data_IF_189912646055
#
_entry.id   IF_189912646055
#
_cell.length_a   1.000
_cell.length_b   1.000
_cell.length_c   1.000
_cell.angle_alpha   90.00
_cell.angle_beta   90.00
_cell.angle_gamma   90.00
#
_symmetry.space_group_name_H-M   'P 1'
#
loop_
_entity.id
_entity.type
_entity.pdbx_description
1 polymer ?
#
# COMPACT_ATOMS: atom_id res chain seq x y z
N UNK A 1 -41.69 10.77 61.99
CA UNK A 1 -41.78 10.14 60.68
C UNK A 1 -41.06 10.77 59.75
N UNK A 2 -39.60 10.41 59.83
CA UNK A 2 -39.15 11.63 58.36
C UNK A 2 -39.08 10.69 57.28
N UNK A 3 -39.51 10.15 56.03
CA UNK A 3 -39.18 9.58 55.21
C UNK A 3 -38.34 10.73 54.07
N UNK A 4 -36.92 9.71 53.67
CA UNK A 4 -35.68 10.35 53.14
C UNK A 4 -36.39 9.86 51.68
N UNK A 5 -36.14 10.51 50.88
CA UNK A 5 -36.30 10.21 49.82
C UNK A 5 -34.76 9.95 49.35
N UNK A 6 -34.35 8.70 48.23
CA UNK A 6 -33.36 8.94 47.85
C UNK A 6 -33.47 9.08 46.30
N UNK A 7 -32.69 9.70 45.60
CA UNK A 7 -32.75 10.15 44.32
C UNK A 7 -31.41 9.41 44.08
N UNK A 8 -31.50 8.57 43.18
CA UNK A 8 -30.53 7.70 42.38
C UNK A 8 -30.27 8.74 40.98
N UNK A 9 -29.20 9.16 41.16
CA UNK A 9 -28.88 9.55 39.54
C UNK A 9 -28.15 8.48 38.28
N UNK A 10 -28.88 8.40 37.59
CA UNK A 10 -28.21 7.50 36.32
C UNK A 10 -27.43 7.96 35.47
N UNK A 11 -26.36 8.06 35.46
CA UNK A 11 -25.30 8.40 34.97
C UNK A 11 -25.09 8.14 33.52
N UNK A 12 -26.18 8.38 32.59
CA UNK A 12 -26.00 7.90 30.75
C UNK A 12 -25.14 8.34 30.68
N UNK A 13 -23.92 7.02 30.24
CA UNK A 13 -22.44 7.48 29.26
C UNK A 13 -23.19 7.52 28.27
N UNK A 14 -22.78 8.80 27.24
CA UNK A 14 -23.06 8.80 26.28
C UNK A 14 -21.66 8.75 25.76
N UNK A 15 -21.84 7.70 24.65
CA UNK A 15 -20.70 7.02 23.86
C UNK A 15 -20.96 7.50 22.67
N UNK A 16 -19.63 8.45 22.88
CA UNK A 16 -19.43 9.66 21.64
C UNK A 16 -18.85 8.70 20.27
N UNK A 17 -19.46 7.99 19.49
CA UNK A 17 -18.91 7.69 18.38
C UNK A 17 -18.03 8.37 17.76
N UNK A 18 -17.09 8.54 17.87
CA UNK A 18 -15.84 9.58 16.92
C UNK A 18 -16.12 8.69 15.89
N UNK A 19 -17.32 9.45 14.58
CA UNK A 19 -17.22 9.48 13.30
C UNK A 19 -16.18 9.70 13.08
N UNK A 20 -15.71 9.03 11.76
CA UNK A 20 -14.40 9.96 11.17
C UNK A 20 -14.76 11.22 10.61
N UNK A 21 -14.07 12.86 10.93
CA UNK A 21 -14.37 13.76 10.66
C UNK A 21 -13.92 13.77 9.00
N UNK A 22 -14.52 14.08 8.03
CA UNK A 22 -13.89 14.74 7.05
C UNK A 22 -13.07 15.49 6.86
N UNK A 23 -11.68 14.95 6.72
CA UNK A 23 -10.51 15.76 6.62
C UNK A 23 -10.63 17.09 5.93
N UNK A 24 -10.19 18.36 6.33
CA UNK A 24 -10.39 19.36 5.57
C UNK A 24 -9.56 19.65 4.51
N UNK A 25 -10.08 19.05 3.07
CA UNK A 25 -8.64 19.29 2.08
C UNK A 25 -8.86 20.40 1.47
N UNK A 26 -9.24 21.44 2.01
CA UNK A 26 -9.31 22.79 1.39
C UNK A 26 -7.92 23.30 1.61
N UNK A 27 -7.35 23.84 0.18
CA UNK A 27 -5.65 24.70 0.20
C UNK A 27 -5.59 25.48 1.00
N UNK A 28 -4.66 26.24 1.44
CA UNK A 28 -4.63 27.19 1.86
C UNK A 28 -4.62 28.24 0.98
N UNK A 29 -4.99 29.91 0.92
CA UNK A 29 -6.00 30.56 0.32
C UNK A 29 -4.45 31.10 -0.51
N UNK A 30 -4.59 31.25 -1.88
CA UNK A 30 -4.14 31.59 -3.06
C UNK A 30 -3.27 29.87 -3.26
N UNK A 31 -2.90 29.42 -2.73
CA UNK A 31 -2.43 27.63 -3.35
C UNK A 31 -3.23 27.30 -3.83
N UNK A 32 -2.42 27.14 -5.23
CA UNK A 32 -2.85 25.96 -6.69
C UNK A 32 -2.57 25.05 -6.96
N UNK A 33 -2.89 23.89 -6.91
CA UNK A 33 -2.42 22.47 -7.43
C UNK A 33 -2.27 22.60 -9.21
N UNK A 34 -0.93 22.63 -9.46
CA UNK A 34 -0.36 22.50 -10.57
C UNK A 34 -0.26 21.14 -11.53
N UNK A 35 0.05 20.30 -11.01
CA UNK A 35 0.13 18.54 -10.51
C UNK A 35 -0.27 17.75 -9.76
N UNK A 36 -0.47 16.34 -10.10
CA UNK A 36 -0.45 14.83 -8.96
C UNK A 36 0.10 14.20 -10.19
N UNK A 37 1.03 13.04 -9.36
CA UNK A 37 1.17 12.10 -9.53
C UNK A 37 0.84 11.07 -8.96
N UNK A 38 0.56 10.01 -9.02
CA UNK A 38 -0.43 9.15 -8.13
C UNK A 38 0.52 7.71 -8.35
N UNK A 39 1.13 7.24 -7.34
CA UNK A 39 1.41 5.77 -7.42
C UNK A 39 0.49 4.87 -6.60
N UNK A 40 0.14 4.36 -7.00
CA UNK A 40 -0.81 3.30 -6.49
C UNK A 40 -0.25 1.57 -6.56
N UNK A 41 -0.88 1.19 -5.43
CA UNK A 41 -0.85 -0.30 -5.05
C UNK A 41 -2.04 -0.77 -5.90
N UNK A 42 -1.46 -2.25 -6.78
CA UNK A 42 -3.39 -2.68 -7.59
C UNK A 42 -3.98 -2.55 -6.06
N UNK A 43 -5.43 -3.26 -6.60
CA UNK A 43 -6.54 -3.46 -5.16
C UNK A 43 -6.81 -4.45 -5.02
N UNK A 44 -7.92 -4.65 -4.36
CA UNK A 44 -8.22 -6.73 -3.63
C UNK A 44 -8.04 -7.50 -5.05
N UNK A 45 -7.54 -8.47 -4.86
CA UNK A 45 -6.82 -9.99 -5.73
C UNK A 45 -7.26 -11.17 -4.62
N UNK A 46 -7.72 -12.22 -5.36
CA UNK A 46 -6.91 -13.28 -4.79
C UNK A 46 -5.77 -13.76 -4.55
N UNK A 47 -5.37 -14.38 -3.02
CA UNK A 47 -3.78 -15.04 -3.28
C UNK A 47 -3.15 -15.00 -4.06
N UNK A 48 -1.81 -14.68 -4.28
CA UNK A 48 -1.09 -15.31 -5.13
C UNK A 48 -0.60 -16.93 -5.65
N UNK A 49 -0.84 -17.19 -6.95
CA UNK A 49 -1.31 -18.62 -7.43
C UNK A 49 0.53 -19.46 -6.53
N UNK A 50 1.19 -18.72 -7.23
CA UNK A 50 2.88 -19.19 -6.52
C UNK A 50 2.93 -19.39 -4.99
N UNK A 51 1.70 -18.78 -4.35
CA UNK A 51 2.05 -19.02 -3.06
C UNK A 51 0.87 -20.18 -2.14
N UNK A 52 0.64 -20.95 -3.46
CA UNK A 52 -0.62 -21.89 -3.25
C UNK A 52 -0.14 -23.15 -2.17
N UNK A 53 1.61 -23.88 -2.79
CA UNK A 53 1.60 -24.82 -2.08
C UNK A 53 2.34 -24.50 -0.44
N UNK A 54 2.88 -23.21 -0.30
CA UNK A 54 2.81 -22.30 0.90
C UNK A 54 1.33 -22.52 1.76
N UNK A 55 0.67 -22.30 1.28
CA UNK A 55 -0.59 -22.29 1.87
C UNK A 55 -0.68 -23.55 2.12
N UNK A 56 -0.96 -24.68 1.67
CA UNK A 56 -1.19 -26.30 2.02
C UNK A 56 -0.46 -27.04 2.34
N UNK A 57 0.85 -26.41 2.26
CA UNK A 57 1.68 -27.56 3.23
C UNK A 57 1.41 -26.94 5.01
N UNK A 58 1.18 -25.37 4.69
CA UNK A 58 1.11 -25.30 6.45
C UNK A 58 -0.18 -25.76 7.00
N UNK A 59 -0.67 -25.50 6.55
CA UNK A 59 -1.90 -26.56 7.58
C UNK A 59 -3.11 -28.08 6.60
N UNK A 60 -3.91 -28.71 7.42
CA UNK A 60 -4.52 -29.30 7.27
C UNK A 60 -5.85 -29.13 6.50
N UNK A 61 -5.96 -27.69 7.18
CA UNK A 61 -7.67 -27.10 7.07
C UNK A 61 -7.88 -26.89 5.43
N UNK A 62 -9.33 -27.12 5.18
CA UNK A 62 -9.25 -26.41 3.83
C UNK A 62 -9.55 -24.90 3.71
N UNK A 63 -8.84 -24.51 2.22
CA UNK A 63 -8.77 -23.69 2.07
C UNK A 63 -9.93 -23.03 1.06
N UNK A 64 -10.84 -21.49 1.81
CA UNK A 64 -11.73 -20.99 0.67
C UNK A 64 -11.51 -20.88 -0.88
N UNK A 65 -12.30 -21.01 -1.65
CA UNK A 65 -12.14 -20.88 -3.05
C UNK A 65 -12.64 -19.42 -3.47
N UNK A 66 -11.49 -18.89 -4.07
CA UNK A 66 -11.81 -17.76 -4.60
C UNK A 66 -12.55 -18.00 -6.54
N UNK A 67 -13.06 -16.75 -6.96
CA UNK A 67 -13.88 -16.84 -8.19
C UNK A 67 -13.05 -16.27 -9.02
N UNK A 68 -12.07 -15.97 -8.67
CA UNK A 68 -10.68 -15.58 -9.75
C UNK A 68 -9.68 -16.45 -9.74
N UNK A 69 -8.72 -16.55 -11.01
CA UNK A 69 -7.45 -17.12 -10.75
C UNK A 69 -6.60 -16.55 -9.15
N UNK A 70 -6.20 -17.26 -8.78
CA UNK A 70 -4.20 -16.75 -7.74
C UNK A 70 -3.72 -15.20 -8.16
N UNK A 71 -3.87 -14.14 -7.59
CA UNK A 71 -3.07 -13.05 -7.97
C UNK A 71 -4.03 -12.19 -8.86
N UNK A 72 -4.96 -12.31 -8.82
CA UNK A 72 -6.05 -11.87 -9.94
C UNK A 72 -6.76 -10.45 -9.20
N UNK A 73 -6.91 -9.38 -9.65
CA UNK A 73 -8.05 -8.84 -9.45
C UNK A 73 -9.48 -9.12 -9.51
N UNK A 74 -10.13 -9.43 -7.97
CA UNK A 74 -11.64 -9.86 -7.86
C UNK A 74 -12.50 -8.70 -8.11
N UNK A 75 -13.86 -8.79 -8.48
CA UNK A 75 -14.88 -7.70 -8.87
C UNK A 75 -14.99 -7.13 -7.89
N UNK A 76 -15.18 -7.01 -6.62
CA UNK A 76 -14.64 -6.13 -5.22
C UNK A 76 -13.94 -5.56 -5.49
N UNK A 77 -12.48 -5.87 -5.76
CA UNK A 77 -11.37 -5.00 -5.94
C UNK A 77 -11.66 -3.86 -7.13
N UNK A 78 -12.26 -4.12 -8.40
CA UNK A 78 -12.94 -3.32 -9.67
C UNK A 78 -13.75 -2.65 -8.88
N UNK A 79 -14.40 -2.75 -8.01
CA UNK A 79 -15.74 -1.48 -7.29
C UNK A 79 -15.07 -0.85 -6.20
N UNK A 80 -13.92 -1.31 -5.53
CA UNK A 80 -13.40 -0.31 -4.41
C UNK A 80 -12.65 0.51 -5.08
N UNK A 81 -11.60 0.11 -6.38
CA UNK A 81 -11.18 0.96 -6.85
C UNK A 81 -12.00 2.07 -7.75
N UNK A 82 -13.14 1.81 -8.55
CA UNK A 82 -14.09 2.87 -8.98
C UNK A 82 -14.41 4.20 -7.40
N UNK A 83 -14.56 3.13 -7.01
CA UNK A 83 -14.84 4.47 -5.81
C UNK A 83 -13.57 5.04 -5.21
N UNK A 84 -12.57 4.67 -5.12
CA UNK A 84 -11.65 5.71 -5.46
C UNK A 84 -11.02 6.52 -6.10
N UNK A 85 -11.27 5.69 -7.24
CA UNK A 85 -11.42 7.14 -8.73
C UNK A 85 -12.46 7.98 -8.47
N UNK A 86 -13.84 7.91 -8.60
CA UNK A 86 -14.62 8.76 -8.23
C UNK A 86 -14.70 9.87 -6.96
N UNK A 87 -13.82 9.43 -6.02
CA UNK A 87 -13.57 10.39 -4.53
C UNK A 87 -12.19 11.47 -5.09
N UNK A 88 -11.11 10.69 -5.93
CA UNK A 88 -9.82 11.48 -6.78
C UNK A 88 -10.85 12.65 -7.41
N UNK A 89 -11.45 11.78 -8.25
CA UNK A 89 -11.99 13.10 -9.23
C UNK A 89 -12.76 14.26 -8.22
N UNK A 90 -13.40 13.60 -8.00
CA UNK A 90 -13.94 15.19 -6.77
C UNK A 90 -13.11 15.91 -6.32
N UNK A 91 -12.14 15.71 -5.83
CA UNK A 91 -10.81 15.85 -5.23
C UNK A 91 -10.33 17.12 -6.24
N UNK A 92 -9.78 16.51 -7.18
CA UNK A 92 -9.07 16.63 -8.45
C UNK A 92 -9.77 18.14 -8.98
N UNK A 93 -11.23 18.13 -8.74
CA UNK A 93 -12.15 19.45 -9.32
C UNK A 93 -12.47 20.30 -8.12
N UNK A 94 -12.52 20.22 -7.04
CA UNK A 94 -12.56 20.65 -5.62
C UNK A 94 -11.37 21.75 -6.17
N UNK A 95 -10.07 21.44 -6.29
CA UNK A 95 -8.19 22.18 -6.30
C UNK A 95 -8.37 22.51 -7.94
N UNK A 96 -9.35 22.42 -8.76
CA UNK A 96 -9.75 22.83 -9.99
C UNK A 96 -8.74 22.70 -10.74
N UNK A 97 -8.20 21.20 -10.28
CA UNK A 97 -7.06 20.57 -11.74
C UNK A 97 -7.38 20.20 -13.25
N UNK A 98 -9.16 19.67 -12.56
CA UNK A 98 -10.16 19.04 -13.71
C UNK A 98 -11.12 19.91 -13.37
N UNK A 99 -12.03 20.53 -14.67
CA UNK A 99 -13.31 20.85 -14.36
C UNK A 99 -14.19 19.70 -14.40
N UNK A 100 -15.34 19.84 -13.12
CA UNK A 100 -16.37 18.97 -13.13
C UNK A 100 -17.06 18.84 -14.05
N UNK A 101 -18.05 17.79 -14.37
CA UNK A 101 -18.61 17.53 -15.35
C UNK A 101 -18.52 17.18 -16.42
N UNK A 102 -17.15 17.79 -17.06
CA UNK A 102 -16.17 17.69 -17.94
C UNK A 102 -15.07 16.45 -18.33
N UNK A 103 -14.90 15.99 -19.39
CA UNK A 103 -13.88 14.98 -19.73
C UNK A 103 -12.91 16.12 -19.83
N UNK A 104 -11.37 15.79 -18.92
CA UNK A 104 -10.63 16.48 -19.33
C UNK A 104 -9.57 16.42 -20.89
N UNK A 105 -8.70 17.52 -21.30
CA UNK A 105 -8.65 17.05 -22.66
C UNK A 105 -7.48 16.35 -22.66
N UNK A 106 -6.99 15.77 -24.20
CA UNK A 106 -6.58 15.34 -24.75
C UNK A 106 -5.27 15.31 -23.73
N UNK A 107 -4.42 14.65 -23.65
CA UNK A 107 -2.91 14.09 -22.83
C UNK A 107 -3.36 15.10 -21.38
N UNK A 108 -4.23 15.21 -20.86
CA UNK A 108 -4.14 16.06 -19.31
C UNK A 108 -4.23 15.11 -18.29
N UNK A 109 -4.27 13.56 -18.78
CA UNK A 109 -4.19 12.20 -17.83
C UNK A 109 -3.45 11.15 -18.45
N UNK A 110 -2.50 10.63 -17.71
CA UNK A 110 -1.76 9.30 -18.23
C UNK A 110 -1.78 7.99 -17.18
N UNK A 111 -1.92 6.98 -17.58
CA UNK A 111 -2.14 6.23 -16.76
C UNK A 111 -1.66 5.03 -17.45
N UNK A 112 -0.47 4.39 -16.43
CA UNK A 112 0.43 3.68 -16.89
C UNK A 112 0.59 2.51 -15.55
N UNK A 113 0.17 1.62 -16.04
CA UNK A 113 0.15 -0.05 -15.30
C UNK A 113 1.49 -1.08 -15.37
N UNK A 114 1.75 -1.26 -14.27
CA UNK A 114 2.80 -2.77 -14.55
C UNK A 114 1.61 -3.55 -15.80
N UNK A 115 2.26 -4.50 -16.54
CA UNK A 115 1.81 -5.45 -17.16
C UNK A 115 0.71 -7.22 -16.45
N UNK A 116 0.50 -6.79 -15.81
CA UNK A 116 -0.20 -7.79 -15.06
C UNK A 116 -1.69 -7.47 -14.85
N UNK A 117 -2.89 -8.63 -15.20
CA UNK A 117 -3.59 -8.65 -14.57
C UNK A 117 -4.05 -7.34 -13.72
N UNK A 118 -4.08 -7.68 -12.32
CA UNK A 118 -4.29 -6.66 -11.09
C UNK A 118 -3.83 -5.72 -11.36
N UNK A 119 -2.97 -4.99 -12.07
CA UNK A 119 -2.27 -4.00 -11.92
C UNK A 119 -2.93 -3.31 -13.43
N UNK A 120 -3.14 -3.16 -14.39
CA UNK A 120 -3.91 -2.97 -15.37
C UNK A 120 -5.42 -2.90 -15.23
N UNK A 121 -6.31 -3.97 -14.43
CA UNK A 121 -7.91 -3.92 -14.23
C UNK A 121 -7.61 -2.73 -13.01
N UNK A 122 -6.67 -2.59 -12.24
CA UNK A 122 -6.77 -1.48 -11.31
C UNK A 122 -6.60 -0.02 -11.88
N UNK A 123 -5.86 0.24 -12.96
CA UNK A 123 -5.67 1.21 -13.62
C UNK A 123 -7.15 1.30 -14.31
N UNK A 124 -7.38 0.85 -14.75
CA UNK A 124 -8.80 0.57 -15.80
C UNK A 124 -10.14 0.91 -14.51
N UNK A 125 -9.88 0.48 -13.87
CA UNK A 125 -11.36 0.64 -12.88
C UNK A 125 -11.10 2.45 -12.09
N UNK A 126 -10.03 2.09 -11.82
CA UNK A 126 -9.72 3.74 -11.95
C UNK A 126 -10.24 4.36 -12.82
N UNK A 127 -10.17 4.76 -13.75
CA UNK A 127 -10.19 5.24 -14.49
C UNK A 127 -11.71 5.83 -15.50
N UNK A 128 -12.34 4.28 -14.48
CA UNK A 128 -13.79 4.39 -15.00
C UNK A 128 -14.77 5.18 -13.65
N UNK A 129 -13.86 5.12 -12.58
CA UNK A 129 -14.33 5.87 -11.60
C UNK A 129 -14.58 7.43 -11.48
N UNK A 130 -13.04 7.87 -12.14
CA UNK A 130 -12.36 9.03 -12.08
C UNK A 130 -13.20 9.90 -13.26
N UNK A 131 -13.62 9.37 -14.51
CA UNK A 131 -13.43 9.78 -16.22
C UNK A 131 -14.37 8.68 -16.84
N UNK A 132 -15.50 8.44 -16.18
CA UNK A 132 -16.05 7.14 -16.94
C UNK A 132 -16.47 8.04 -18.43
N UNK A 133 -16.27 7.18 -19.43
CA UNK A 133 -16.91 7.63 -20.89
C UNK A 133 -15.34 8.49 -21.34
N UNK A 134 -14.98 8.75 -20.44
CA UNK A 134 -13.43 10.37 -21.34
C UNK A 134 -12.41 9.48 -22.61
N UNK A 135 -12.45 8.17 -22.45
CA UNK A 135 -11.68 7.20 -23.55
C UNK A 135 -9.83 7.37 -23.04
N UNK A 136 -9.83 7.49 -21.71
CA UNK A 136 -8.65 7.47 -21.39
C UNK A 136 -8.03 6.07 -21.09
N UNK A 137 -6.89 5.88 -22.18
CA UNK A 137 -6.09 4.69 -22.43
C UNK A 137 -5.10 4.44 -20.85
N UNK A 138 -5.31 2.89 -20.71
CA UNK A 138 -4.55 2.72 -19.84
C UNK A 138 -2.91 1.99 -20.52
N UNK A 139 -1.65 2.35 -20.29
CA UNK A 139 -0.78 2.30 -21.03
C UNK A 139 0.01 0.72 -20.18
N UNK A 140 0.64 0.09 -20.63
CA UNK A 140 1.06 -1.12 -20.43
C UNK A 140 2.49 -1.37 -21.52
N UNK A 141 3.45 -2.43 -21.23
CA UNK A 141 3.87 -3.21 -21.95
C UNK A 141 3.54 -4.23 -23.01
N UNK A 142 3.33 -4.25 -24.02
CA UNK A 142 2.61 -5.38 -25.25
C UNK A 142 2.46 -6.56 -24.52
N UNK A 143 3.45 -7.20 -23.61
CA UNK A 143 3.24 -8.53 -23.21
C UNK A 143 2.63 -8.50 -21.48
N UNK A 144 1.27 -9.21 -21.78
CA UNK A 144 0.98 -9.11 -20.13
C UNK A 144 1.52 -10.08 -19.63
N UNK A 145 1.13 -10.22 -18.13
CA UNK A 145 1.87 -11.49 -17.67
C UNK A 145 3.22 -11.55 -17.62
N UNK A 146 4.00 -10.68 -17.70
CA UNK A 146 5.33 -10.34 -17.38
C UNK A 146 5.88 -8.86 -16.73
N UNK A 147 6.48 -8.77 -16.43
CA UNK A 147 7.14 -7.59 -15.09
C UNK A 147 7.50 -6.25 -16.14
N UNK A 148 6.72 -5.02 -16.72
CA UNK A 148 7.59 -3.99 -16.44
C UNK A 148 8.93 -3.52 -15.96
N UNK A 149 10.22 -3.38 -16.35
CA UNK A 149 10.94 -3.16 -15.63
C UNK A 149 11.01 -1.40 -14.68
N UNK A 150 9.63 -0.69 -15.09
CA UNK A 150 9.74 0.55 -14.32
C UNK A 150 9.19 0.11 -12.75
N UNK A 151 7.98 -0.93 -13.09
CA UNK A 151 7.59 -1.29 -11.41
C UNK A 151 8.45 -2.84 -11.18
N UNK A 152 9.60 -3.41 -11.61
CA UNK A 152 9.93 -4.65 -11.15
C UNK A 152 10.90 -4.55 -10.09
N UNK A 153 11.33 -4.26 -9.04
CA UNK A 153 12.15 -4.13 -8.22
C UNK A 153 13.17 -4.82 -8.17
N UNK A 154 13.74 -5.22 -9.14
CA UNK A 154 15.05 -6.10 -9.15
C UNK A 154 16.21 -5.94 -8.91
N UNK A 155 17.29 -6.63 -7.79
CA UNK A 155 18.79 -5.97 -8.41
C UNK A 155 19.42 -5.58 -9.43
N UNK A 156 20.13 -4.85 -9.86
CA UNK A 156 20.59 -4.79 -10.91
C UNK A 156 22.10 -4.23 -10.90
N UNK A 157 22.70 -4.57 -9.51
CA UNK A 157 24.02 -4.63 -9.32
C UNK A 157 24.76 -6.26 -9.07
N UNK A 158 25.25 -6.28 -10.25
CA UNK A 158 25.85 -7.42 -10.33
C UNK A 158 27.44 -8.01 -9.38
N UNK A 159 27.97 -7.13 -8.48
CA UNK A 159 28.86 -7.49 -7.91
C UNK A 159 28.41 -8.37 -6.28
N UNK A 160 29.72 -8.85 -6.19
CA UNK A 160 29.53 -9.58 -4.93
C UNK A 160 29.83 -9.02 -4.07
N UNK A 161 30.25 -7.62 -3.96
CA UNK A 161 30.22 -7.07 -2.64
C UNK A 161 29.02 -6.09 -2.26
N UNK A 162 28.27 -5.87 -3.41
CA UNK A 162 26.58 -5.43 -3.37
C UNK A 162 25.85 -6.49 -3.01
N UNK A 163 25.65 -7.77 -2.80
CA UNK A 163 24.88 -8.84 -2.76
C UNK A 163 25.74 -9.26 -1.36
N UNK A 164 26.80 -9.51 -0.84
CA UNK A 164 26.69 -9.22 0.83
C UNK A 164 26.19 -8.31 1.85
N UNK A 165 26.19 -7.13 0.52
CA UNK A 165 25.99 -5.67 1.81
C UNK A 165 24.59 -5.83 1.79
N UNK A 166 23.46 -6.21 0.77
CA UNK A 166 22.29 -6.33 0.85
C UNK A 166 22.01 -7.67 1.72
N UNK A 167 22.51 -8.57 1.81
CA UNK A 167 21.89 -9.85 2.70
C UNK A 167 22.53 -9.68 4.20
N UNK A 168 23.10 -8.60 4.13
CA UNK A 168 23.60 -8.52 5.57
C UNK A 168 22.74 -7.55 5.80
N UNK A 169 22.50 -6.52 5.29
CA UNK A 169 21.23 -5.59 5.61
C UNK A 169 19.93 -6.06 6.17
N UNK A 170 19.23 -6.81 4.99
CA UNK A 170 18.09 -7.62 5.18
C UNK A 170 17.98 -9.00 6.68
N UNK A 171 19.37 -9.46 6.48
CA UNK A 171 19.80 -9.97 7.84
C UNK A 171 19.56 -9.24 9.53
N UNK A 172 20.07 -8.16 9.09
CA UNK A 172 20.15 -6.95 10.80
C UNK A 172 18.48 -6.63 10.56
N UNK A 173 17.82 -6.29 9.78
CA UNK A 173 16.89 -6.37 9.83
C UNK A 173 15.89 -6.62 10.31
N UNK A 174 15.69 -7.69 9.55
CA UNK A 174 15.09 -8.69 10.64
C UNK A 174 15.67 -9.53 12.27
N UNK A 175 16.72 -9.19 12.09
CA UNK A 175 17.02 -9.38 14.09
C UNK A 175 16.57 -8.51 14.41
N UNK A 176 16.30 -6.71 14.16
CA UNK A 176 15.88 -6.43 15.07
C UNK A 176 14.03 -6.76 15.42
N UNK A 177 13.79 -7.26 14.68
CA UNK A 177 12.24 -7.89 14.98
C UNK A 177 11.51 -8.98 15.83
N UNK A 178 10.81 -8.70 16.58
CA UNK A 178 10.39 -9.46 17.99
C UNK A 178 8.86 -10.33 17.04
N UNK A 179 9.05 -11.64 16.70
CA UNK A 179 7.75 -12.59 16.02
C UNK A 179 7.27 -13.31 16.53
N UNK A 180 8.09 -13.81 17.57
CA UNK A 180 7.95 -15.17 18.52
C UNK A 180 6.37 -15.11 18.80
N UNK A 181 5.70 -14.03 19.33
CA UNK A 181 4.13 -13.78 19.72
C UNK A 181 2.97 -14.26 18.72
N UNK A 182 3.69 -13.84 17.31
CA UNK A 182 3.31 -13.63 16.14
C UNK A 182 2.87 -14.76 15.25
N UNK A 183 4.48 -15.93 15.42
CA UNK A 183 4.04 -17.10 15.16
C UNK A 183 3.47 -18.16 15.67
N UNK A 184 4.00 -18.05 17.01
CA UNK A 184 2.91 -19.00 18.15
C UNK A 184 1.74 -18.87 17.61
N UNK A 185 0.76 -17.63 17.78
CA UNK A 185 -0.58 -17.31 17.10
C UNK A 185 -0.80 -17.91 16.45
N UNK A 186 -0.48 -17.63 15.23
CA UNK A 186 -0.43 -18.32 13.64
C UNK A 186 -0.51 -19.64 13.71
N UNK A 187 0.58 -20.17 14.51
CA UNK A 187 0.72 -21.79 14.70
C UNK A 187 -0.92 -22.19 14.92
N UNK A 188 -1.37 -21.81 16.56
CA UNK A 188 -2.38 -22.21 16.67
C UNK A 188 -3.91 -22.25 15.86
N UNK A 189 -3.47 -21.21 14.75
CA UNK A 189 -5.01 -20.64 13.87
C UNK A 189 -4.91 -21.72 12.97
N UNK A 190 -3.64 -22.07 12.37
CA UNK A 190 -3.67 -22.96 11.44
C UNK A 190 -3.64 -24.75 11.69
N UNK A 191 -3.51 -24.63 13.41
CA UNK A 191 -3.21 -25.87 13.54
C UNK A 191 -1.61 -26.63 13.08
N UNK A 192 -0.62 -26.07 12.88
CA UNK A 192 0.71 -26.10 12.77
C UNK A 192 1.47 -27.95 12.58
N UNK A 193 0.77 -28.31 14.11
CA UNK A 193 1.24 -29.55 14.49
C UNK A 193 0.85 -30.25 13.32
N UNK A 194 -0.29 -30.26 12.84
CA UNK A 194 -1.19 -31.57 11.84
C UNK A 194 -0.97 -30.89 10.50
N UNK A 195 -0.25 -29.66 10.39
CA UNK A 195 -0.19 -29.43 8.62
C UNK A 195 1.00 -30.72 7.85
N UNK A 196 1.26 -30.70 6.55
CA UNK A 196 1.94 -31.25 6.08
C UNK A 196 3.19 -31.06 6.42
N UNK A 197 3.79 -29.62 6.23
CA UNK A 197 5.35 -29.15 6.86
C UNK A 197 5.57 -30.30 7.98
N UNK A 198 4.59 -30.06 9.01
CA UNK A 198 5.50 -30.49 10.64
C UNK A 198 5.20 -32.55 10.06
N UNK A 199 4.30 -32.48 9.65
CA UNK A 199 4.13 -34.08 10.04
C UNK A 199 4.94 -35.11 8.45
N UNK A 200 5.67 -34.11 7.48
CA UNK A 200 5.88 -34.61 6.35
C UNK A 200 7.00 -34.30 6.27
N UNK A 201 7.49 -32.97 6.68
CA UNK A 201 8.85 -32.14 6.34
C UNK A 201 9.71 -32.18 7.71
N UNK A 202 9.15 -32.91 9.10
CA UNK A 202 9.54 -32.48 10.48
C UNK A 202 9.25 -31.37 10.47
N UNK A 203 9.12 -29.84 10.25
CA UNK A 203 9.18 -28.52 10.43
C UNK A 203 7.82 -28.65 10.97
N UNK A 204 8.27 -28.18 12.42
CA UNK A 204 7.02 -28.38 13.54
C UNK A 204 6.70 -26.78 14.27
N UNK A 205 7.89 -25.88 14.12
CA UNK A 205 8.08 -24.58 14.82
C UNK A 205 8.15 -23.22 13.44
N UNK A 206 7.28 -22.62 13.55
CA UNK A 206 8.10 -20.99 12.90
C UNK A 206 8.73 -20.71 13.46
N UNK A 207 8.55 -20.19 14.61
CA UNK A 207 9.32 -19.52 15.79
C UNK A 207 10.59 -19.75 16.04
N UNK A 208 10.89 -20.98 16.05
CA UNK A 208 12.30 -21.61 15.78
C UNK A 208 13.30 -21.74 14.49
N UNK A 209 12.20 -21.79 13.61
CA UNK A 209 12.79 -21.61 12.48
C UNK A 209 14.01 -20.73 11.75
N UNK A 210 15.07 -20.84 10.71
CA UNK A 210 15.54 -19.64 10.26
C UNK A 210 15.27 -19.19 8.95
N UNK A 211 15.13 -17.73 9.33
CA UNK A 211 14.88 -17.02 7.50
C UNK A 211 16.44 -17.08 6.78
N UNK A 212 16.25 -17.56 5.69
CA UNK A 212 17.73 -17.06 4.27
C UNK A 212 17.56 -16.25 3.60
N UNK A 213 17.91 -15.36 3.30
CA UNK A 213 17.58 -13.93 2.11
C UNK A 213 18.19 -14.59 1.49
N UNK A 214 17.76 -13.93 -0.01
CA UNK A 214 18.66 -13.89 -1.32
C UNK A 214 17.94 -12.80 -1.55
N UNK A 215 19.78 -12.27 -2.51
CA UNK A 215 19.80 -11.16 -3.83
C UNK A 215 20.37 -11.57 -4.42
N UNK A 216 20.25 -11.99 -5.55
CA UNK A 216 20.30 -12.76 -6.56
C UNK A 216 20.35 -11.50 -7.71
N UNK A 217 21.08 -11.21 -8.78
CA UNK A 217 20.72 -10.07 -9.79
C UNK A 217 20.32 -10.45 -10.89
N UNK A 218 19.17 -9.34 -11.16
CA UNK A 218 18.38 -9.09 -12.09
C UNK A 218 16.88 -10.44 -11.41
N UNK A 219 16.68 -10.07 -10.02
CA UNK A 219 15.80 -11.27 -8.92
C UNK A 219 15.40 -9.89 -8.22
N UNK A 220 14.45 -9.96 -7.85
CA UNK A 220 13.39 -9.23 -6.31
C UNK A 220 14.45 -9.90 -5.12
N UNK A 221 14.57 -8.93 -4.42
CA UNK A 221 15.19 -9.44 -2.93
C UNK A 221 13.95 -10.37 -2.44
N UNK A 222 14.77 -11.55 -2.05
CA UNK A 222 14.17 -12.61 -1.36
C UNK A 222 13.73 -12.90 0.14
N UNK A 223 13.35 -14.44 0.80
CA UNK A 223 13.37 -14.75 1.68
C UNK A 223 12.58 -15.57 1.59
N UNK A 224 13.16 -17.11 2.40
CA UNK A 224 12.45 -18.47 2.23
C UNK A 224 13.00 -18.82 3.92
N UNK A 225 11.63 -19.23 4.14
CA UNK A 225 11.54 -19.38 6.16
C UNK A 225 10.27 -19.48 6.41
N UNK A 226 10.47 -19.16 7.40
CA UNK A 226 9.29 -18.91 8.52
C UNK A 226 8.45 -17.25 8.13
N UNK A 227 9.31 -16.71 7.61
CA UNK A 227 8.99 -15.05 7.26
C UNK A 227 8.16 -15.26 6.21
N UNK A 228 8.84 -15.96 5.29
CA UNK A 228 7.70 -16.18 3.85
C UNK A 228 6.56 -16.56 4.30
N UNK A 229 6.41 -18.24 4.73
CA UNK A 229 5.35 -18.70 5.26
C UNK A 229 4.48 -17.21 6.36
N UNK A 230 4.80 -17.16 7.46
CA UNK A 230 3.62 -15.90 7.42
C UNK A 230 3.58 -14.84 6.79
N UNK A 231 3.92 -14.05 6.10
CA UNK A 231 3.87 -13.26 5.32
C UNK A 231 2.53 -13.71 4.17
N UNK A 232 2.73 -15.09 3.28
CA UNK A 232 2.02 -15.87 2.72
C UNK A 232 0.56 -15.95 3.29
N UNK A 233 0.77 -16.33 4.49
CA UNK A 233 -1.15 -16.73 5.57
C UNK A 233 -2.00 -15.70 5.91
N UNK A 234 -1.27 -14.48 6.82
CA UNK A 234 -1.48 -13.46 6.89
C UNK A 234 -1.97 -12.48 5.73
N UNK A 235 -1.32 -12.50 4.38
CA UNK A 235 -1.77 -12.08 3.54
C UNK A 235 -3.21 -12.74 2.97
N UNK A 236 -3.33 -14.17 2.96
CA UNK A 236 -4.66 -14.61 2.63
C UNK A 236 -5.76 -14.16 3.46
N UNK A 237 -5.76 -14.03 4.87
CA UNK A 237 -6.65 -14.14 6.20
C UNK A 237 -6.56 -12.53 5.80
N UNK A 238 -6.11 -11.87 5.81
CA UNK A 238 -6.14 -10.25 5.13
C UNK A 238 -7.11 -9.87 4.21
N UNK A 239 -7.19 -10.77 2.78
CA UNK A 239 -7.74 -10.84 1.59
C UNK A 239 -9.42 -11.41 1.36
N UNK A 240 -9.28 -12.29 2.57
CA UNK A 240 -10.45 -13.46 2.82
C UNK A 240 -11.63 -12.05 3.53
N UNK A 241 -10.85 -11.38 4.81
CA UNK A 241 -11.58 -10.61 5.22
C UNK A 241 -11.64 -9.01 4.93
N UNK A 242 -10.75 -8.52 3.41
CA UNK A 242 -11.43 -7.15 2.69
C UNK A 242 -12.35 -8.08 1.72
N UNK A 243 -12.45 -9.09 1.30
CA UNK A 243 -13.39 -9.88 -0.14
C UNK A 243 -14.58 -9.64 0.58
N UNK A 244 -14.99 -9.77 1.99
CA UNK A 244 -16.18 -9.95 2.58
C UNK A 244 -16.34 -11.04 3.06
N UNK A 245 -15.44 -12.07 3.03
CA UNK A 245 -15.90 -13.47 4.02
C UNK A 245 -16.86 -13.50 4.71
N UNK A 246 -17.45 -14.28 5.08
CA UNK A 246 -17.97 -14.15 6.74
C UNK A 246 -17.42 -14.80 7.60
N UNK A 247 -17.25 -14.06 8.42
CA UNK A 247 -16.34 -14.19 9.65
C UNK A 247 -15.60 -15.33 10.42
N UNK A 248 -16.58 -16.34 9.98
CA UNK A 248 -16.12 -17.51 10.62
C UNK A 248 -15.51 -18.49 9.77
N UNK A 249 -15.63 -17.92 8.15
CA UNK A 249 -14.67 -18.30 7.13
C UNK A 249 -13.46 -17.29 7.39
N UNK A 250 -13.07 -16.32 7.82
CA UNK A 250 -11.94 -15.90 7.64
C UNK A 250 -10.63 -16.53 8.95
N UNK A 251 -9.69 -16.86 8.13
CA UNK A 251 -8.93 -17.64 9.21
C UNK A 251 -9.89 -18.92 9.98
N UNK A 252 -10.89 -19.34 8.79
CA UNK A 252 -11.39 -20.38 10.36
C UNK A 252 -12.15 -19.82 11.36
N UNK A 253 -12.46 -18.44 11.21
CA UNK A 253 -12.96 -18.03 12.17
C UNK A 253 -12.30 -17.63 13.99
N UNK A 254 -10.82 -17.66 13.70
CA UNK A 254 -10.02 -18.22 14.50
C UNK A 254 -9.03 -16.91 14.91
N UNK A 255 -9.36 -15.52 13.96
CA UNK A 255 -9.64 -14.00 14.32
C UNK A 255 -10.58 -13.12 14.74
N UNK A 256 -10.39 -13.01 16.43
CA UNK A 256 -11.54 -12.53 16.75
C UNK A 256 -11.25 -10.93 17.50
N UNK A 257 -9.98 -10.54 17.40
CA UNK A 257 -9.85 -8.77 18.02
C UNK A 257 -8.93 -8.58 17.45
N UNK A 258 -9.09 -6.55 17.28
CA UNK A 258 -8.14 -6.26 16.65
C UNK A 258 -6.77 -6.68 17.27
N UNK A 259 -6.75 -6.93 18.42
CA UNK A 259 -5.11 -7.36 19.08
C UNK A 259 -4.45 -8.34 17.88
N UNK A 260 -5.16 -9.68 17.99
CA UNK A 260 -5.15 -10.35 16.79
C UNK A 260 -4.44 -9.93 15.44
N UNK A 261 -5.09 -9.11 14.40
CA UNK A 261 -4.73 -8.75 13.81
C UNK A 261 -3.50 -7.96 13.72
N UNK A 262 -3.75 -7.48 14.85
CA UNK A 262 -2.14 -6.11 15.00
C UNK A 262 -1.38 -6.84 15.22
N UNK A 263 -1.12 -8.42 15.91
CA UNK A 263 0.40 -9.27 16.15
C UNK A 263 0.17 -10.32 14.55
N UNK A 264 -0.80 -10.75 14.20
CA UNK A 264 -0.72 -11.49 12.70
C UNK A 264 0.23 -10.31 11.90
N UNK A 265 0.05 -8.99 12.11
CA UNK A 265 0.21 -8.27 10.72
C UNK A 265 1.63 -7.67 10.80
N UNK A 266 2.06 -8.25 12.09
CA UNK A 266 4.05 -8.05 11.86
C UNK A 266 4.55 -8.80 11.12
N UNK A 267 3.82 -10.23 10.65
CA UNK A 267 4.49 -10.83 9.95
C UNK A 267 4.82 -10.39 8.36
N UNK A 268 3.60 -10.15 8.08
CA UNK A 268 3.32 -9.49 6.52
C UNK A 268 4.25 -8.24 6.73
N UNK A 269 4.15 -6.95 7.52
CA UNK A 269 4.81 -5.78 7.70
C UNK A 269 6.51 -6.37 7.66
N UNK A 270 6.39 -7.36 8.79
CA UNK A 270 8.18 -7.61 8.94
C UNK A 270 8.62 -8.67 7.80
N UNK A 271 8.28 -9.03 6.28
CA UNK A 271 8.58 -9.13 5.47
C UNK A 271 8.70 -8.62 4.52
N UNK A 272 8.15 -7.63 4.47
CA UNK A 272 7.98 -5.96 3.73
C UNK A 272 9.46 -5.70 4.14
N UNK A 273 9.55 -5.19 5.20
CA UNK A 273 10.23 -4.13 5.63
C UNK A 273 12.07 -5.04 5.80
N UNK A 274 12.01 -6.23 6.18
CA UNK A 274 13.39 -6.99 5.62
C UNK A 274 14.07 -6.91 4.99
N UNK A 275 12.75 -6.69 3.21
CA UNK A 275 13.64 -6.47 2.06
C UNK A 275 13.83 -5.32 1.44
N UNK A 276 12.97 -4.69 2.34
CA UNK A 276 12.77 -3.31 1.45
C UNK A 276 12.97 -1.95 2.23
N UNK A 277 13.32 -2.28 4.10
CA UNK A 277 13.99 -1.21 4.82
C UNK A 277 15.43 -0.71 4.93
N UNK A 278 16.04 -1.40 4.16
CA UNK A 278 17.38 -1.17 4.33
C UNK A 278 17.70 -0.27 2.62
N UNK A 279 18.02 1.32 3.02
CA UNK A 279 18.42 1.85 2.30
C UNK A 279 19.64 1.41 1.07
N UNK A 280 20.66 0.42 1.09
CA UNK A 280 21.17 -0.03 0.12
C UNK A 280 20.67 -0.75 -0.89
N UNK A 281 19.59 -1.50 -0.35
CA UNK A 281 18.65 -2.15 -1.09
C UNK A 281 17.56 -1.57 -2.04
N UNK A 282 17.06 -0.57 -0.97
CA UNK A 282 15.85 0.25 -1.59
C UNK A 282 16.16 1.18 -2.79
N UNK A 283 17.23 2.09 -2.56
CA UNK A 283 18.13 2.53 -3.37
C UNK A 283 18.09 1.73 -4.96
N UNK A 284 18.35 0.51 -5.00
CA UNK A 284 19.17 0.35 -5.78
C UNK A 284 17.79 -0.81 -6.89
N UNK A 285 17.21 -1.33 -6.42
CA UNK A 285 15.76 -2.16 -6.75
C UNK A 285 14.81 -0.68 -7.03
N UNK A 286 14.35 0.24 -6.11
CA UNK A 286 13.64 1.95 -6.82
C UNK A 286 14.06 2.60 -8.40
N UNK A 287 15.18 2.44 -8.34
CA UNK A 287 16.26 3.10 -9.05
C UNK A 287 14.72 3.70 -10.45
N UNK A 288 14.75 2.47 -11.07
CA UNK A 288 13.61 2.63 -12.40
C UNK A 288 12.15 4.05 -12.18
N UNK A 289 11.87 3.31 -10.81
CA UNK A 289 10.69 4.19 -10.50
C UNK A 289 10.76 5.25 -10.17
N UNK A 290 11.98 5.24 -9.01
CA UNK A 290 12.79 7.03 -9.04
C UNK A 290 12.85 7.79 -10.43
N UNK A 291 13.52 6.96 -11.11
CA UNK A 291 14.03 7.83 -12.63
C UNK A 291 12.20 8.28 -13.39
N UNK A 292 11.40 7.60 -13.58
CA UNK A 292 10.16 7.87 -14.13
C UNK A 292 8.94 8.88 -13.25
N UNK A 293 9.48 8.54 -11.78
CA UNK A 293 8.43 9.74 -11.35
C UNK A 293 9.80 10.76 -11.37
N UNK A 294 10.86 11.07 -11.26
CA UNK A 294 11.50 12.31 -11.82
C UNK A 294 11.39 12.82 -12.90
N UNK A 295 11.33 12.26 -13.73
CA UNK A 295 10.91 12.82 -15.28
C UNK A 295 9.31 13.21 -15.68
N UNK A 296 8.75 12.44 -14.84
CA UNK A 296 7.24 12.99 -14.68
C UNK A 296 6.75 14.31 -14.19
N UNK A 297 7.67 14.80 -12.88
CA UNK A 297 7.49 15.99 -11.99
C UNK A 297 8.45 16.67 -12.19
N UNK A 298 9.76 16.21 -12.16
CA UNK A 298 10.79 17.44 -12.35
C UNK A 298 11.71 17.72 -13.42
N UNK A 299 11.81 16.95 -14.06
CA UNK A 299 12.70 16.59 -15.10
C UNK A 299 12.05 18.00 -16.27
N UNK A 300 13.22 18.32 -17.04
CA UNK A 300 13.44 18.83 -18.33
C UNK A 300 12.66 18.12 -19.73
N UNK A 301 11.13 18.57 -19.79
CA UNK A 301 10.50 17.50 -20.38
C UNK A 301 9.45 16.83 -20.37
N UNK A 302 9.36 17.27 -18.65
CA UNK A 302 8.35 16.04 -17.67
C UNK A 302 6.91 16.48 -18.13
N UNK A 303 6.40 15.46 -18.19
CA UNK A 303 5.02 15.13 -18.52
C UNK A 303 4.32 16.22 -18.33
N UNK A 304 3.82 16.44 -19.76
CA UNK A 304 2.47 17.46 -19.97
C UNK A 304 1.55 17.00 -19.44
N UNK A 305 1.17 15.98 -18.62
CA UNK A 305 -0.13 15.50 -18.18
C UNK A 305 -0.40 16.32 -16.41
N UNK A 306 -1.26 16.83 -16.67
CA UNK A 306 -1.79 17.44 -15.29
C UNK A 306 -1.72 16.25 -14.00
N UNK A 307 -2.31 15.01 -14.30
CA UNK A 307 -2.41 14.08 -13.46
C UNK A 307 -1.55 12.30 -14.29
N UNK A 308 -1.16 11.67 -13.38
CA UNK A 308 -0.27 10.71 -13.69
C UNK A 308 -0.76 9.89 -12.87
N UNK A 309 -1.29 8.58 -13.32
CA UNK A 309 -1.48 7.38 -12.39
C UNK A 309 -0.40 6.41 -12.43
N UNK A 310 0.23 5.74 -11.68
CA UNK A 310 0.98 4.67 -11.84
C UNK A 310 0.46 3.39 -11.06
N UNK A 311 0.39 3.06 -11.41
CA UNK A 311 -0.19 0.91 -10.90
C UNK A 311 0.90 -0.18 -11.16
N UNK A 312 0.96 -0.45 -9.47
CA UNK A 312 2.45 -1.07 -9.32
C UNK A 312 1.79 -2.26 -7.92
N UNK A 313 2.78 -2.25 -7.59
CA UNK A 313 2.76 -3.38 -6.30
C UNK A 313 3.15 -2.41 -4.89
N UNK A 314 2.84 -3.34 -3.79
CA UNK A 314 3.13 -2.70 -2.03
C UNK A 314 4.63 -3.02 -2.35
N UNK A 315 5.75 -3.46 -2.42
CA UNK A 315 7.32 -3.72 -3.20
C UNK A 315 7.45 -1.91 -3.50
N UNK A 316 6.90 -1.87 -4.57
CA UNK A 316 7.11 -0.34 -4.96
C UNK A 316 7.16 0.44 -4.74
N UNK A 317 5.82 0.53 -3.77
CA UNK A 317 5.86 1.96 -2.36
C UNK A 317 6.41 1.55 -1.66
N UNK A 318 6.88 0.17 -1.14
CA UNK A 318 8.23 0.12 0.20
C UNK A 318 9.16 0.70 -0.28
N UNK A 319 10.18 0.16 -1.35
CA UNK A 319 11.22 0.48 -2.08
C UNK A 319 11.08 2.00 -2.20
N UNK A 320 10.54 2.75 -2.66
CA UNK A 320 10.24 3.74 -3.01
C UNK A 320 10.78 4.66 -1.89
N UNK A 321 9.36 4.50 -0.74
CA UNK A 321 9.45 5.24 0.20
C UNK A 321 10.62 5.49 0.94
N UNK A 322 11.67 4.04 1.04
CA UNK A 322 13.01 3.84 1.59
C UNK A 322 13.94 4.74 0.70
N UNK A 323 13.60 4.50 -0.14
CA UNK A 323 15.07 5.19 -1.37
C UNK A 323 14.92 6.59 -0.86
N UNK A 324 13.86 7.39 -0.93
CA UNK A 324 13.40 8.31 -1.21
C UNK A 324 13.63 9.27 0.15
N UNK A 325 14.35 8.16 1.49
CA UNK A 325 14.52 8.85 2.86
C UNK A 325 13.16 9.36 3.49
N UNK A 326 12.11 9.07 3.01
CA UNK A 326 10.74 9.04 4.04
C UNK A 326 10.80 9.04 5.30
N UNK A 327 10.15 10.04 6.35
CA UNK A 327 10.15 9.81 8.10
C UNK A 327 9.28 8.46 8.03
N UNK A 328 9.45 7.99 9.24
CA UNK A 328 8.42 6.82 9.74
C UNK A 328 7.19 7.59 9.39
N UNK A 329 5.95 6.72 9.29
CA UNK A 329 4.65 6.71 8.96
C UNK A 329 3.85 6.01 9.90
N UNK A 330 2.11 6.30 10.20
CA UNK A 330 1.25 5.52 10.80
C UNK A 330 -0.07 5.38 10.27
N UNK A 331 -0.99 4.74 9.47
CA UNK A 331 -2.12 4.86 8.87
C UNK A 331 -2.99 4.15 9.50
N UNK A 332 -3.60 5.33 10.29
CA UNK A 332 -4.85 5.00 10.95
C UNK A 332 -5.86 4.16 10.38
N UNK A 333 -6.41 2.87 11.08
CA UNK A 333 -7.45 2.55 10.84
C UNK A 333 -6.81 1.11 9.66
N UNK A 334 -5.81 0.91 9.49
CA UNK A 334 -4.75 -0.48 8.67
C UNK A 334 -4.15 -0.47 9.69
N UNK A 335 -3.73 -2.04 9.29
CA UNK A 335 -2.57 -3.21 9.87
C UNK A 335 -1.40 -3.13 9.20
N UNK A 336 -1.74 -2.82 7.92
CA UNK A 336 -0.58 -2.95 6.44
C UNK A 336 -0.31 -1.22 6.57
N UNK A 337 1.07 -1.52 6.15
CA UNK A 337 2.40 -0.15 5.85
C UNK A 337 1.86 0.26 4.60
N UNK A 338 1.57 -0.73 3.67
CA UNK A 338 0.96 -0.96 2.45
C UNK A 338 -0.38 -1.34 1.51
N UNK A 339 -1.24 -0.71 2.28
CA UNK A 339 -2.23 -1.29 1.83
C UNK A 339 -2.93 -1.57 0.55
N UNK A 340 -3.82 -2.61 0.31
CA UNK A 340 -4.49 -2.64 -1.13
C UNK A 340 -5.38 -1.55 -1.52
N UNK A 341 -5.16 -0.93 -2.40
CA UNK A 341 -5.24 0.10 -3.51
C UNK A 341 -4.80 1.29 -2.83
N UNK A 342 -3.61 1.20 -1.43
CA UNK A 342 -3.34 2.95 -1.22
C UNK A 342 -2.31 3.27 -2.40
N UNK A 343 -2.24 4.49 -2.06
CA UNK A 343 -1.29 5.38 -3.32
C UNK A 343 -1.04 6.49 -2.66
N UNK A 344 0.13 6.50 -3.24
CA UNK A 344 1.13 8.05 -2.73
C UNK A 344 0.53 8.73 -3.88
N UNK A 345 -0.02 10.57 -3.21
CA UNK A 345 0.32 11.52 -3.78
C UNK A 345 1.35 12.34 -3.97
N UNK A 346 1.54 12.63 -4.93
CA UNK A 346 3.00 13.44 -5.61
C UNK A 346 2.10 14.94 -5.76
N UNK A 347 2.49 15.60 -5.16
CA UNK A 347 0.93 17.24 -5.41
C UNK A 347 2.49 18.17 -5.61
N UNK A 348 2.51 18.42 -6.89
CA UNK A 348 2.82 20.23 -7.16
C UNK A 348 1.83 21.37 -6.95
N UNK A 349 2.40 21.82 -6.02
CA UNK A 349 1.76 23.13 -5.79
C UNK A 349 2.57 24.30 -6.27
N UNK A 350 1.26 25.51 -6.49
CA UNK A 350 2.05 27.01 -6.30
C UNK A 350 1.28 27.81 -5.70
N UNK A 351 2.36 28.79 -4.88
CA UNK A 351 1.95 30.05 -3.78
C UNK A 351 1.55 30.95 -4.12
N UNK A 352 0.73 31.88 -4.80
CA UNK A 352 0.66 32.92 -5.56
C UNK A 352 0.88 34.42 -4.51
N UNK A 353 0.64 33.97 -3.51
CA UNK A 353 1.12 34.98 -2.37
C UNK A 353 2.43 35.31 -2.33
N UNK A 354 3.51 34.27 -1.81
CA UNK A 354 5.13 34.02 -1.79
C UNK A 354 5.89 33.80 -3.17
N UNK A 355 5.11 33.64 -4.43
CA UNK A 355 5.59 32.99 -5.40
C UNK A 355 6.26 32.11 -5.48
N UNK A 356 5.85 30.94 -5.14
CA UNK A 356 6.75 30.29 -4.78
C UNK A 356 6.02 28.41 -5.13
N UNK A 357 7.28 27.44 -5.65
CA UNK A 357 6.58 26.24 -6.44
C UNK A 357 6.79 25.23 -5.08
N UNK A 358 5.76 24.63 -4.59
CA UNK A 358 6.04 23.34 -3.28
C UNK A 358 4.98 22.35 -3.37
N UNK A 359 5.86 20.86 -3.06
CA UNK A 359 5.77 20.19 -2.87
C UNK A 359 4.91 19.33 -1.91
N UNK A 360 3.63 18.54 -1.52
CA UNK A 360 3.25 17.92 -0.89
C UNK A 360 2.43 16.35 -0.62
N UNK A 361 3.20 15.52 0.21
CA UNK A 361 3.00 14.45 -0.27
C UNK A 361 1.82 13.51 0.87
N UNK A 362 0.84 12.74 0.73
CA UNK A 362 0.24 12.27 1.05
C UNK A 362 0.30 10.78 0.83
N UNK A 363 -0.40 9.95 1.85
CA UNK A 363 -0.76 8.44 1.46
C UNK A 363 -2.09 8.69 1.59
N UNK A 364 -3.11 8.24 0.78
CA UNK A 364 -4.26 7.93 0.51
C UNK A 364 -4.84 6.42 0.40
N UNK A 365 -5.34 6.23 1.40
CA UNK A 365 -5.96 4.53 1.56
C UNK A 365 -7.35 4.58 1.99
N UNK A 366 -7.68 3.32 2.07
CA UNK A 366 -9.11 2.74 2.42
C UNK A 366 -8.88 2.34 3.75
N UNK A 367 -9.50 2.34 5.19
CA UNK A 367 -9.65 2.06 5.76
C UNK A 367 -9.69 0.35 6.12
N UNK A 368 -9.47 -0.63 6.76
CA UNK A 368 -9.31 -2.51 6.77
C UNK A 368 -11.01 -2.24 6.76
N UNK A 369 -12.33 -1.43 7.42
CA UNK A 369 -13.57 -1.56 7.44
C UNK A 369 -14.57 -1.21 6.54
N UNK A 370 -13.49 0.24 6.06
CA UNK A 370 -13.77 0.93 4.49
C UNK A 370 -13.41 -0.15 2.91
N UNK A 371 -12.63 -0.95 3.22
CA UNK A 371 -12.51 -2.37 2.69
C UNK A 371 -13.53 -3.03 2.55
N UNK A 372 -13.31 -3.64 3.08
CA UNK A 372 -14.76 -4.48 3.73
C UNK A 372 -15.91 -4.76 3.63
N UNK A 373 -16.43 -3.25 3.29
CA UNK A 373 -17.82 -3.09 3.87
C UNK A 373 -18.33 -2.44 2.49
N UNK A 374 -17.04 -2.08 1.51
CA UNK A 374 -17.30 -1.44 0.24
C UNK A 374 -17.78 0.19 0.48
N UNK A 375 -17.70 0.27 1.45
CA UNK A 375 -17.74 2.15 1.69
C UNK A 375 -17.77 2.87 0.18
N UNK A 376 -18.74 3.14 0.00
CA UNK A 376 -18.60 4.26 -1.32
C UNK A 376 -17.94 5.64 -1.09
N UNK A 377 -16.72 6.63 -1.90
CA UNK A 377 -16.20 7.50 -1.21
C UNK A 377 -16.56 8.64 -1.72
N UNK A 378 -17.02 9.69 -1.25
CA UNK A 378 -16.99 10.92 -1.67
C UNK A 378 -16.38 12.07 -0.84
N UNK A 379 -16.08 13.41 -0.98
CA UNK A 379 -15.74 14.53 0.07
C UNK A 379 -16.01 14.62 1.59
N UNK A 380 -17.38 14.14 1.51
CA UNK A 380 -18.64 14.04 2.86
C UNK A 380 -17.65 12.32 3.76
N UNK A 381 -17.46 11.72 2.46
CA UNK A 381 -17.19 10.08 3.26
C UNK A 381 -16.14 9.89 2.42
N UNK A 382 -14.91 10.39 2.89
CA UNK A 382 -13.38 10.04 2.45
C UNK A 382 -12.79 8.63 2.39
N UNK A 383 -12.05 8.37 2.06
CA UNK A 383 -11.01 7.81 2.88
C UNK A 383 -9.66 8.34 3.36
N UNK A 384 -8.83 7.68 3.72
CA UNK A 384 -8.24 8.16 5.21
C UNK A 384 -6.93 8.93 3.90
N UNK A 385 -6.34 10.16 4.60
CA UNK A 385 -5.16 10.92 4.02
C UNK A 385 -4.19 11.04 5.42
N UNK A 386 -2.94 10.75 5.27
CA UNK A 386 -1.99 10.84 5.78
C UNK A 386 -0.22 11.87 4.91
N UNK A 387 -0.35 12.98 5.64
CA UNK A 387 1.14 13.91 5.46
C UNK A 387 2.07 13.18 5.48
N UNK A 388 3.00 12.58 4.39
CA UNK A 388 4.24 11.99 4.68
C UNK A 388 5.04 13.31 4.34
N UNK A 389 6.36 13.14 5.32
CA UNK A 389 7.66 14.56 5.08
C UNK A 389 8.75 13.19 4.67
N UNK A 390 9.73 13.89 3.80
CA UNK A 390 11.15 13.18 3.93
C UNK A 390 12.12 14.43 4.59
N UNK A 391 13.25 13.35 5.13
CA UNK A 391 14.18 13.41 5.82
C UNK A 391 14.86 14.93 5.31
N UNK A 392 14.81 14.42 3.81
CA UNK A 392 15.61 15.75 2.98
C UNK A 392 14.76 16.53 2.67
N UNK A 393 13.30 16.87 2.87
CA UNK A 393 12.64 18.01 2.35
C UNK A 393 11.49 18.11 3.72
N UNK A 394 11.84 18.83 4.66
CA UNK A 394 11.24 19.36 5.77
C UNK A 394 9.51 19.83 5.53
N UNK A 395 8.63 19.19 6.38
CA UNK A 395 7.14 20.37 5.93
C UNK A 395 7.07 21.11 6.75
N UNK A 396 6.41 21.94 6.54
CA UNK A 396 5.77 23.17 6.95
C UNK A 396 4.47 22.33 8.01
N UNK A 397 3.60 23.46 8.59
CA UNK A 397 2.42 23.22 9.64
C UNK A 397 1.29 22.26 8.56
N UNK A 398 1.41 22.63 7.29
CA UNK A 398 0.41 22.49 6.25
C UNK A 398 0.53 21.47 5.73
N UNK A 399 2.18 20.52 5.52
CA UNK A 399 2.70 19.40 4.77
C UNK A 399 3.41 20.07 3.70
N UNK A 400 3.68 21.31 3.36
CA UNK A 400 4.46 21.67 2.03
C UNK A 400 6.11 21.92 2.57
N UNK A 401 6.81 21.42 1.58
CA UNK A 401 7.95 21.21 1.28
C UNK A 401 8.64 22.29 -0.02
N UNK A 402 9.53 22.89 0.03
CA UNK A 402 10.05 23.36 -1.27
C UNK A 402 10.22 22.94 -2.23
N UNK A 403 9.50 23.37 -3.47
CA UNK A 403 9.76 21.67 -5.16
C UNK A 403 11.36 21.64 -5.27
N UNK A 404 12.26 22.55 -5.19
CA UNK A 404 13.99 22.37 -5.20
C UNK A 404 14.26 21.99 -4.13
N UNK A 405 13.89 22.16 -3.10
CA UNK A 405 14.83 20.41 -2.12
C UNK A 405 14.33 19.74 -2.26
N UNK A 406 12.55 19.05 -2.66
CA UNK A 406 12.35 17.98 -2.79
C UNK A 406 13.14 17.46 -4.60
N UNK A 407 13.84 18.31 -5.39
CA UNK A 407 13.97 18.21 -6.69
C UNK A 407 15.15 17.23 -6.19
N UNK A 408 16.28 17.91 -5.56
CA UNK A 408 17.43 17.71 -4.86
C UNK A 408 17.46 16.42 -4.71
N UNK A 409 16.49 15.69 -3.85
CA UNK A 409 16.31 14.58 -3.17
C UNK A 409 15.97 13.61 -4.25
N UNK A 410 14.80 13.48 -5.11
CA UNK A 410 14.98 12.67 -5.94
C UNK A 410 15.96 12.44 -7.19
N UNK A 411 16.15 14.12 -7.49
CA UNK A 411 17.34 13.29 -8.44
C UNK A 411 18.54 12.99 -7.92
N UNK A 412 19.24 12.43 -6.77
CA UNK A 412 19.99 11.98 -5.93
C UNK A 412 19.74 10.71 -5.94
N UNK A 413 18.78 10.44 -5.50
CA UNK A 413 17.66 9.16 -5.58
C UNK A 413 18.03 8.21 -6.71
N UNK A 414 17.90 8.84 -8.06
CA UNK A 414 17.69 8.62 -9.70
C UNK A 414 18.90 8.49 -10.41
N UNK A 415 20.07 8.42 -9.51
CA UNK A 415 21.69 8.44 -9.78
C UNK A 415 22.15 7.03 -9.64
#
# INVERSE_FOLDING_TARGET
MKICLLAAAVAGAVMLSAGAQAQDTAAPEGYQLQQVLIMSRHNLRAPLANNGSVLEQSTAKAWPQWDVPGGQLTTKGGVLEVYMGHYMREWLAQQKLVTSGECPPENAVYAYANSLQRTVATAQFFITGAFPGCGIAVHHQPQMGTMDPTFNPVITDDSPAFREKALQAMEKERQGMQLTESYKLLETMIDYRNSPSCKEKQVCSLSEGKDTFSAGYQQEPGVSGPLKVGNSLVDAFTLQYYEGFPKDQVAWGEITSDKQWQVLSKLKNGYQDSLFNSTAVAQNVAKPLVKYIDNALVGEGASKAKVTLLVGHDSNIASLLTALDFKPYQLPGQYERTPIGGKLLFQRWHDSGSNRDLMKIEYVYQSTEQLRNADPLTLQTPPQRVTLALNGCPVDDQGFCPLETFKKVINEAAK
#
